data_IF_263833181423
#
_entry.id   IF_263833181423
#
_cell.length_a   1.000
_cell.length_b   1.000
_cell.length_c   1.000
_cell.angle_alpha   90.00
_cell.angle_beta   90.00
_cell.angle_gamma   90.00
#
_symmetry.space_group_name_H-M   'P 1'
#
loop_
_entity.id
_entity.type
_entity.pdbx_description
1 polymer ?
#
# COMPACT_ATOMS: atom_id res chain seq x y z
N UNK A 1 12.37 -16.85 9.83
CA UNK A 1 11.25 -16.71 8.82
C UNK A 1 10.05 -15.95 9.29
N UNK A 2 9.77 -15.64 8.20
CA UNK A 2 8.56 -14.88 8.21
C UNK A 2 7.47 -16.07 8.07
N UNK A 3 6.34 -16.03 9.06
CA UNK A 3 5.59 -17.17 9.17
C UNK A 3 3.69 -16.32 8.95
N UNK A 4 3.43 -15.50 7.62
CA UNK A 4 2.24 -15.41 7.92
C UNK A 4 1.24 -15.98 8.62
N UNK A 5 -0.01 -15.25 9.08
CA UNK A 5 -1.10 -15.71 9.96
C UNK A 5 -1.83 -16.34 8.06
N UNK A 6 -3.01 -17.33 8.35
CA UNK A 6 -3.65 -17.78 7.25
C UNK A 6 -4.10 -16.43 6.36
N UNK A 7 -4.79 -16.02 6.86
CA UNK A 7 -5.36 -14.30 6.10
C UNK A 7 -4.56 -13.69 5.33
N UNK A 8 -3.38 -13.34 6.01
CA UNK A 8 -2.43 -12.82 5.06
C UNK A 8 -1.96 -13.42 3.98
N UNK A 9 -1.64 -14.92 4.22
CA UNK A 9 -1.60 -15.20 2.82
C UNK A 9 -2.76 -15.46 1.99
N UNK A 10 -3.65 -15.67 2.09
CA UNK A 10 -5.17 -15.48 1.38
C UNK A 10 -5.08 -13.95 0.82
N UNK A 11 -4.57 -13.16 1.76
CA UNK A 11 -4.69 -11.38 1.17
C UNK A 11 -3.55 -11.31 0.36
N UNK A 12 -1.96 -12.13 0.23
CA UNK A 12 -1.18 -11.98 -0.69
C UNK A 12 -1.28 -12.92 -2.00
N UNK A 13 -2.27 -14.16 -1.50
CA UNK A 13 -2.39 -15.05 -2.91
C UNK A 13 -3.57 -14.12 -3.64
N UNK A 14 -4.29 -13.76 -3.06
CA UNK A 14 -5.60 -13.02 -3.84
C UNK A 14 -4.92 -11.80 -4.61
N UNK A 15 -4.09 -10.82 -4.15
CA UNK A 15 -2.98 -9.51 -4.76
C UNK A 15 -2.11 -10.26 -5.87
N UNK A 16 -1.58 -11.49 -5.55
CA UNK A 16 -0.74 -11.83 -6.46
C UNK A 16 -1.34 -12.35 -7.69
N UNK A 17 -2.52 -13.36 -7.74
CA UNK A 17 -2.68 -13.49 -8.74
C UNK A 17 -3.98 -12.31 -9.33
N UNK A 18 -4.08 -11.40 -9.00
CA UNK A 18 -4.76 -10.06 -9.35
C UNK A 18 -4.02 -9.21 -10.58
N UNK A 19 -2.65 -9.16 -9.49
CA UNK A 19 -1.17 -9.00 -10.76
C UNK A 19 -0.81 -9.65 -11.65
N UNK A 20 -1.18 -10.60 -11.72
CA UNK A 20 -0.52 -11.19 -12.70
C UNK A 20 -1.29 -12.02 -13.68
N UNK A 21 -2.87 -11.58 -13.40
CA UNK A 21 -3.89 -11.67 -14.50
C UNK A 21 -4.30 -10.12 -14.98
N UNK A 22 -4.45 -9.03 -13.96
CA UNK A 22 -4.76 -7.85 -14.59
C UNK A 22 -3.79 -6.67 -14.63
N UNK A 23 -4.13 -5.55 -15.46
CA UNK A 23 -3.21 -4.60 -15.01
C UNK A 23 -3.70 -3.38 -14.37
N UNK A 24 -5.07 -3.72 -13.96
CA UNK A 24 -6.14 -2.13 -13.16
C UNK A 24 -6.10 -2.40 -12.15
N UNK A 25 -5.86 -1.44 -11.32
CA UNK A 25 -5.25 -1.26 -10.00
C UNK A 25 -6.37 -1.88 -8.96
N UNK A 26 -5.81 -2.66 -8.25
CA UNK A 26 -6.78 -3.15 -6.94
C UNK A 26 -6.69 -2.62 -5.82
N UNK A 27 -7.44 -2.98 -4.95
CA UNK A 27 -6.94 -2.72 -3.86
C UNK A 27 -6.97 -4.35 -2.77
N UNK A 28 -6.34 -4.24 -1.67
CA UNK A 28 -6.20 -5.23 -0.89
C UNK A 28 -6.37 -4.38 0.74
N UNK A 29 -8.51 -4.39 0.97
CA UNK A 29 -8.86 -4.03 2.26
C UNK A 29 -8.45 -4.68 3.45
N UNK A 30 -7.72 -4.68 4.19
CA UNK A 30 -7.08 -5.26 5.48
C UNK A 30 -7.01 -4.57 6.43
N UNK A 31 -8.13 -4.22 7.63
CA UNK A 31 -8.44 -3.53 8.68
C UNK A 31 -7.10 -3.52 9.47
N UNK A 32 -7.00 -2.09 10.13
CA UNK A 32 -5.80 -1.98 11.24
C UNK A 32 -5.40 -2.89 12.18
N UNK A 33 -3.92 -3.38 12.43
CA UNK A 33 -3.57 -4.32 12.89
C UNK A 33 -3.57 -6.01 12.26
N UNK A 34 -4.18 -5.63 11.22
CA UNK A 34 -4.11 -6.86 10.57
C UNK A 34 -2.72 -7.40 9.06
N UNK A 35 -1.90 -6.75 10.13
CA UNK A 35 -0.46 -6.83 9.84
C UNK A 35 -0.29 -6.23 8.33
N UNK A 36 -0.96 -5.37 7.47
CA UNK A 36 -0.44 -5.08 6.27
C UNK A 36 1.21 -5.45 5.75
N UNK A 37 2.27 -4.60 6.80
CA UNK A 37 3.33 -4.98 6.37
C UNK A 37 3.97 -6.87 6.05
N UNK A 38 3.14 -7.47 6.58
CA UNK A 38 3.72 -8.69 6.06
C UNK A 38 3.08 -8.79 4.35
N UNK A 39 1.80 -8.24 4.20
CA UNK A 39 1.37 -8.64 2.98
C UNK A 39 2.26 -8.08 1.99
N UNK A 40 2.98 -6.69 1.97
CA UNK A 40 4.02 -5.92 1.76
C UNK A 40 4.97 -6.12 1.06
N UNK A 41 5.83 -7.28 2.33
CA UNK A 41 6.87 -7.78 2.51
C UNK A 41 7.07 -8.91 1.51
N UNK A 42 5.70 -10.19 1.43
CA UNK A 42 5.90 -11.19 0.55
C UNK A 42 5.47 -10.65 -0.96
N UNK A 43 4.99 -9.63 -0.93
CA UNK A 43 4.91 -9.29 -2.56
C UNK A 43 5.90 -8.57 -2.93
N UNK A 44 7.02 -7.52 -2.15
CA UNK A 44 8.05 -7.29 -2.62
C UNK A 44 9.06 -8.15 -2.59
N UNK A 45 9.02 -9.63 -1.71
CA UNK A 45 9.98 -11.13 -1.78
C UNK A 45 9.47 -11.90 -3.25
N UNK A 46 8.19 -11.20 -3.92
CA UNK A 46 8.12 -12.01 -5.31
C UNK A 46 8.13 -11.52 -6.37
N UNK A 47 8.25 -10.29 -6.27
CA UNK A 47 8.91 -8.86 -7.57
C UNK A 47 10.76 -9.26 -7.27
N UNK A 48 11.22 -9.04 -5.99
CA UNK A 48 12.44 -9.64 -6.09
C UNK A 48 12.83 -10.69 -6.74
N UNK A 49 12.29 -11.85 -6.30
CA UNK A 49 13.09 -13.20 -7.21
C UNK A 49 12.81 -13.35 -8.69
N UNK A 50 11.78 -12.24 -9.46
CA UNK A 50 11.95 -11.90 -10.78
C UNK A 50 12.83 -10.86 -10.85
N UNK A 51 13.32 -10.37 -10.08
CA UNK A 51 14.89 -10.02 -10.43
C UNK A 51 14.15 -7.86 -10.69
N UNK A 52 13.39 -7.69 -9.98
CA UNK A 52 12.54 -6.56 -10.29
C UNK A 52 11.95 -5.86 -8.75
N UNK A 53 12.10 -4.42 -9.01
CA UNK A 53 11.67 -3.70 -7.81
C UNK A 53 10.32 -3.68 -7.18
N UNK A 54 10.13 -2.87 -6.36
CA UNK A 54 8.81 -2.67 -6.10
C UNK A 54 8.85 -1.02 -5.06
N UNK A 55 8.39 -0.46 -5.56
CA UNK A 55 7.74 1.05 -4.71
C UNK A 55 6.69 1.12 -4.20
N UNK A 56 6.85 1.26 -2.63
CA UNK A 56 6.11 1.57 -1.47
C UNK A 56 5.87 2.88 -1.72
N UNK A 57 4.37 3.50 -1.72
CA UNK A 57 4.03 4.74 -1.45
C UNK A 57 3.58 4.91 -0.40
N UNK A 58 4.22 5.88 0.53
CA UNK A 58 3.50 6.27 2.24
C UNK A 58 3.00 7.70 1.62
N UNK A 59 2.05 8.25 2.83
CA UNK A 59 1.37 9.92 3.04
C UNK A 59 2.50 10.56 3.35
N UNK A 60 3.66 10.30 4.30
CA UNK A 60 4.62 11.01 4.84
C UNK A 60 5.65 9.91 5.28
N UNK A 61 7.04 10.97 5.66
CA UNK A 61 8.60 10.67 5.74
C UNK A 61 8.27 9.56 7.03
N UNK A 62 7.72 10.20 8.41
CA UNK A 62 7.14 9.63 9.53
C UNK A 62 6.64 7.69 8.96
N UNK A 63 5.94 7.97 8.28
CA UNK A 63 5.63 6.39 7.59
C UNK A 63 6.22 5.84 7.04
N UNK A 64 7.21 6.37 6.18
CA UNK A 64 8.50 5.56 5.45
C UNK A 64 8.95 5.00 6.21
N UNK A 65 9.70 5.75 6.90
CA UNK A 65 11.23 5.04 8.16
C UNK A 65 10.20 4.16 9.12
N UNK A 66 9.06 4.14 9.40
CA UNK A 66 7.98 2.99 10.55
C UNK A 66 7.77 2.01 10.24
N UNK A 67 7.74 2.08 8.86
CA UNK A 67 7.43 0.79 7.52
C UNK A 67 8.78 0.27 7.06
N UNK A 68 9.69 0.58 6.95
CA UNK A 68 11.01 0.37 6.62
C UNK A 68 11.28 -0.44 7.93
N UNK A 69 11.31 0.17 9.26
CA UNK A 69 11.80 -0.25 10.55
C UNK A 69 11.10 -1.86 10.51
N UNK A 70 9.91 -1.97 10.17
CA UNK A 70 8.91 -3.41 10.75
C UNK A 70 9.38 -4.45 9.15
N UNK A 71 10.01 -3.91 8.16
CA UNK A 71 10.69 -4.41 7.08
C UNK A 71 11.88 -5.08 7.30
N UNK A 72 12.31 -4.54 8.37
CA UNK A 72 14.09 -4.86 8.99
C UNK A 72 13.76 -6.01 9.67
N UNK A 73 13.03 -6.21 10.93
CA UNK A 73 12.46 -6.61 11.80
C UNK A 73 12.10 -7.92 11.45
N UNK A 74 11.45 -8.24 10.07
CA UNK A 74 10.87 -9.32 9.29
C UNK A 74 12.28 -10.11 8.34
N UNK A 75 13.23 -9.63 8.62
CA UNK A 75 14.84 -9.76 8.04
C UNK A 75 15.05 -9.12 6.04
N UNK A 76 14.02 -8.15 5.82
CA UNK A 76 14.52 -7.39 4.76
C UNK A 76 15.45 -5.96 5.01
N UNK A 77 15.56 -6.00 3.85
CA UNK A 77 16.71 -4.81 3.42
C UNK A 77 15.52 -3.40 2.50
N UNK A 78 14.93 -2.95 3.12
CA UNK A 78 14.48 -1.00 2.52
C UNK A 78 15.27 -0.47 2.44
N UNK A 79 15.29 0.13 1.21
CA UNK A 79 15.51 1.95 1.11
C UNK A 79 14.59 2.79 1.42
N UNK A 80 14.72 3.67 1.58
CA UNK A 80 13.56 5.30 2.02
C UNK A 80 13.93 5.99 1.36
N UNK A 81 13.17 6.57 0.51
CA UNK A 81 13.28 7.74 -0.50
C UNK A 81 12.23 8.93 0.24
N UNK A 82 13.05 9.76 0.79
CA UNK A 82 12.42 11.12 1.61
C UNK A 82 13.00 11.79 1.42
N UNK A 83 11.89 13.49 1.14
CA UNK A 83 12.97 14.57 1.26
C UNK A 83 12.87 15.23 2.99
N UNK A 84 11.66 14.39 3.52
CA UNK A 84 11.83 16.00 5.03
C UNK A 84 12.38 14.66 5.40
N UNK A 85 12.89 13.15 5.59
CA UNK A 85 14.09 12.48 6.01
C UNK A 85 15.47 13.01 5.71
N UNK A 86 15.61 13.48 4.67
CA UNK A 86 17.16 13.64 4.24
C UNK A 86 17.59 12.71 3.39
N UNK A 87 16.42 11.66 3.75
CA UNK A 87 17.30 10.05 2.66
C UNK A 87 16.68 9.64 1.06
N UNK A 88 17.84 9.71 0.17
CA UNK A 88 17.70 9.38 -1.40
C UNK A 88 17.89 8.26 -1.90
N UNK A 89 17.75 6.98 -1.14
CA UNK A 89 18.18 5.58 -1.38
C UNK A 89 16.83 4.57 -2.15
N UNK A 90 17.94 4.54 -3.51
CA UNK A 90 17.48 3.22 -4.10
C UNK A 90 17.46 2.32 -4.34
N UNK A 91 19.08 1.52 -3.58
CA UNK A 91 19.95 0.67 -3.78
C UNK A 91 18.59 -1.07 -3.58
N UNK A 92 18.38 -1.33 -2.47
CA UNK A 92 17.11 -2.10 -2.47
C UNK A 92 15.98 -2.40 -2.83
N UNK A 93 15.25 -3.77 -3.12
CA UNK A 93 14.57 -4.35 -4.12
C UNK A 93 13.02 -3.34 -3.90
N UNK A 94 12.96 -2.98 -2.18
CA UNK A 94 11.99 -2.44 -1.58
C UNK A 94 11.97 -1.10 -1.66
N UNK A 95 11.37 -0.16 -2.03
CA UNK A 95 11.95 1.39 -1.71
C UNK A 95 10.89 1.95 -1.08
N UNK A 96 10.47 2.66 -0.08
CA UNK A 96 9.37 2.91 0.82
C UNK A 96 9.80 4.96 0.59
N UNK A 97 8.95 5.15 0.15
CA UNK A 97 8.83 6.56 -0.39
C UNK A 97 7.64 7.38 -0.34
N UNK A 98 7.72 8.95 -0.26
CA UNK A 98 7.01 9.58 -0.30
C UNK A 98 6.50 10.34 -1.78
N UNK A 99 5.06 10.76 -2.28
CA UNK A 99 4.85 10.63 -3.60
C UNK A 99 5.47 11.74 -4.19
N UNK A 100 5.80 12.81 -3.51
CA UNK A 100 6.29 14.26 -3.71
C UNK A 100 8.17 13.92 -3.85
N UNK A 101 8.77 13.45 -3.13
CA UNK A 101 10.12 13.40 -3.32
C UNK A 101 10.36 12.31 -4.38
N UNK A 102 9.67 11.16 -4.55
CA UNK A 102 10.09 10.67 -5.78
C UNK A 102 9.85 11.29 -7.43
N UNK A 103 8.15 12.38 -7.70
CA UNK A 103 8.11 13.11 -8.68
C UNK A 103 9.00 13.97 -8.47
N UNK A 104 9.99 14.62 -7.74
CA UNK A 104 10.51 16.02 -8.18
C UNK A 104 12.20 15.20 -8.48
N UNK A 105 12.45 13.82 -8.71
CA UNK A 105 13.68 13.21 -8.54
C UNK A 105 12.97 11.49 -9.55
N UNK A 106 12.14 11.62 -10.64
CA UNK A 106 11.57 10.58 -10.91
C UNK A 106 12.74 10.18 -12.05
N UNK A 107 14.31 10.80 -12.25
CA UNK A 107 15.36 9.88 -12.98
C UNK A 107 16.11 8.76 -12.51
N UNK A 108 15.50 9.08 -10.68
CA UNK A 108 16.33 7.82 -9.88
C UNK A 108 15.34 6.38 -9.67
N UNK A 109 14.33 6.68 -10.48
CA UNK A 109 13.32 5.66 -10.74
C UNK A 109 12.97 5.10 -12.62
N UNK A 110 13.67 4.22 -12.68
CA UNK A 110 13.33 3.30 -14.06
C UNK A 110 12.43 1.99 -14.06
N UNK A 111 12.31 1.62 -15.29
CA UNK A 111 11.83 0.35 -15.59
C UNK A 111 11.68 -0.65 -15.15
N UNK A 112 12.43 -1.52 -13.95
CA UNK A 112 13.08 -1.98 -13.34
C UNK A 112 11.66 -1.93 -11.96
N UNK A 113 10.94 -0.96 -12.38
CA UNK A 113 10.00 -1.00 -11.14
C UNK A 113 8.72 -1.77 -11.55
N UNK A 114 8.53 -3.24 -11.02
CA UNK A 114 7.66 -3.49 -11.40
C UNK A 114 5.55 -3.20 -11.04
N UNK A 115 6.16 -3.07 -9.60
CA UNK A 115 5.04 -3.06 -8.37
C UNK A 115 4.86 -1.62 -7.98
N UNK A 116 4.02 -1.07 -7.76
CA UNK A 116 3.52 0.00 -7.19
C UNK A 116 2.64 -0.27 -6.18
N UNK A 117 3.17 -0.26 -4.45
CA UNK A 117 2.25 -0.35 -3.63
C UNK A 117 2.03 1.32 -3.02
N UNK A 118 0.41 1.56 -2.80
CA UNK A 118 -0.06 2.15 -1.99
C UNK A 118 -0.26 2.19 -0.69
N UNK A 119 0.19 2.79 0.21
CA UNK A 119 -0.25 2.25 1.30
C UNK A 119 -0.98 3.46 1.70
N UNK A 120 -2.07 3.07 2.76
CA UNK A 120 -2.89 4.22 2.93
C UNK A 120 -3.65 4.67 1.54
N UNK A 121 -3.94 3.55 0.58
CA UNK A 121 -4.24 4.02 -0.95
C UNK A 121 -5.76 5.31 -0.88
N UNK A 122 -6.62 5.39 0.47
CA UNK A 122 -7.55 6.50 0.50
C UNK A 122 -7.06 7.89 0.42
N UNK A 123 -5.71 8.25 0.60
CA UNK A 123 -4.77 9.49 0.66
C UNK A 123 -4.35 9.70 -1.04
N UNK A 124 -4.73 8.63 -2.32
CA UNK A 124 -4.36 8.78 -3.38
C UNK A 124 -5.52 9.62 -4.18
N UNK A 125 -5.55 10.94 -4.48
CA UNK A 125 -6.44 11.79 -5.06
C UNK A 125 -6.60 11.35 -6.51
N UNK A 126 -8.05 11.73 -6.83
CA UNK A 126 -8.77 11.28 -7.94
C UNK A 126 -8.15 12.51 -8.97
N UNK A 127 -8.03 13.31 -8.54
CA UNK A 127 -7.51 14.66 -9.53
C UNK A 127 -6.19 14.61 -9.97
N UNK A 128 -6.19 14.57 -11.28
CA UNK A 128 -5.33 13.87 -11.84
C UNK A 128 -4.11 15.19 -12.40
N UNK A 129 -3.94 16.23 -11.21
CA UNK A 129 -3.14 17.19 -11.54
C UNK A 129 -2.41 17.50 -10.33
N UNK A 130 -2.68 16.05 -9.02
CA UNK A 130 -2.11 15.42 -7.67
C UNK A 130 -0.66 14.94 -8.24
N UNK A 131 0.18 15.57 -6.81
CA UNK A 131 1.41 14.73 -7.23
C UNK A 131 1.45 12.83 -7.14
N UNK A 132 0.32 12.22 -6.93
CA UNK A 132 -0.08 10.89 -6.75
C UNK A 132 -0.27 10.33 -8.34
N UNK A 133 -1.46 11.44 -9.15
CA UNK A 133 -1.59 10.76 -10.45
C UNK A 133 -0.82 10.86 -11.30
N UNK A 134 -0.20 12.12 -11.27
CA UNK A 134 1.46 12.27 -12.28
C UNK A 134 2.12 11.78 -12.16
N UNK A 135 2.73 11.18 -11.09
CA UNK A 135 3.31 9.87 -10.52
C UNK A 135 2.86 8.50 -11.20
N UNK A 136 1.98 8.53 -11.09
CA UNK A 136 1.06 6.46 -11.58
C UNK A 136 1.06 6.54 -12.76
N UNK A 137 0.98 8.07 -13.43
CA UNK A 137 1.02 8.43 -14.77
C UNK A 137 2.13 8.23 -15.49
N UNK A 138 2.99 8.70 -14.90
CA UNK A 138 4.61 8.94 -15.21
C UNK A 138 5.57 7.37 -15.08
N UNK A 139 4.89 6.62 -14.60
CA UNK A 139 5.39 4.74 -14.03
C UNK A 139 4.96 4.08 -15.25
N UNK A 140 3.69 4.26 -15.51
CA UNK A 140 3.18 3.80 -16.61
C UNK A 140 3.07 4.47 -18.01
N UNK A 141 4.06 5.23 -18.20
CA UNK A 141 4.70 5.79 -19.35
C UNK A 141 5.89 4.77 -19.66
N UNK A 142 6.65 4.67 -18.64
CA UNK A 142 8.44 4.33 -18.89
C UNK A 142 7.95 2.85 -18.55
N UNK A 143 7.08 2.15 -18.25
CA UNK A 143 6.68 0.58 -17.79
C UNK A 143 5.17 0.14 -18.10
N UNK A 144 4.46 -0.07 -19.46
CA UNK A 144 3.42 -0.42 -19.68
C UNK A 144 3.25 -1.72 -19.16
N UNK A 145 3.97 -2.30 -18.16
CA UNK A 145 3.65 -3.83 -17.70
C UNK A 145 3.38 -3.51 -15.93
N UNK A 146 3.66 -2.21 -15.45
CA UNK A 146 3.51 -1.86 -14.33
C UNK A 146 2.44 -2.51 -13.78
N UNK A 147 2.32 -2.62 -12.17
CA UNK A 147 1.13 -2.98 -11.42
C UNK A 147 0.88 -2.26 -10.19
N UNK A 148 -0.18 -1.44 -10.48
CA UNK A 148 -0.25 -1.12 -9.26
C UNK A 148 -1.76 -1.52 -8.14
N UNK A 149 -1.26 -1.69 -6.77
CA UNK A 149 -1.93 -2.00 -5.76
C UNK A 149 -2.30 -1.19 -4.73
N UNK A 150 -3.29 -0.74 -3.89
CA UNK A 150 -3.74 0.15 -2.83
C UNK A 150 -3.60 -1.17 -1.76
N UNK A 151 -2.70 -0.43 -0.39
CA UNK A 151 -3.39 -1.19 0.49
C UNK A 151 -4.65 0.11 1.70
N UNK A 152 -5.45 -0.43 2.58
CA UNK A 152 -6.26 0.60 3.07
C UNK A 152 -6.79 -0.36 3.79
N UNK A 153 -7.18 0.14 5.56
CA UNK A 153 -7.80 -0.34 6.20
C UNK A 153 -9.20 0.57 6.40
N UNK A 154 -9.80 1.74 5.09
CA UNK A 154 -10.77 2.48 5.41
C UNK A 154 -10.79 2.60 3.38
N UNK A 155 -11.67 1.53 3.07
CA UNK A 155 -11.75 1.38 1.79
C UNK A 155 -13.05 2.36 1.38
N UNK A 156 -13.33 3.36 1.74
CA UNK A 156 -13.98 5.08 1.56
C UNK A 156 -13.16 6.06 2.06
N UNK A 157 -12.94 7.25 1.06
CA UNK A 157 -12.96 8.44 1.17
C UNK A 157 -14.04 9.75 1.31
N UNK A 158 -14.26 10.39 2.46
CA UNK A 158 -14.78 11.20 2.13
C UNK A 158 -16.58 10.79 1.97
N UNK A 159 -17.04 9.74 2.59
CA UNK A 159 -18.18 9.01 1.84
C UNK A 159 -18.65 8.46 0.28
N UNK A 160 -17.10 8.41 0.05
CA UNK A 160 -17.32 7.89 -1.63
C UNK A 160 -16.45 6.88 -1.24
N UNK A 161 -17.11 5.86 -2.05
CA UNK A 161 -16.41 3.95 -2.05
C UNK A 161 -15.02 4.35 -3.23
N UNK A 162 -13.75 3.93 -2.50
CA UNK A 162 -12.51 3.93 -3.47
C UNK A 162 -13.01 3.26 -4.75
N UNK A 163 -13.70 2.31 -5.34
CA UNK A 163 -13.98 1.56 -5.82
C UNK A 163 -14.91 2.42 -6.62
N UNK A 164 -14.74 2.65 -7.70
CA UNK A 164 -16.36 3.49 -8.63
C UNK A 164 -15.85 3.69 -9.90
N UNK A 165 -16.91 3.91 -11.24
CA UNK A 165 -16.97 4.62 -12.03
C UNK A 165 -15.55 5.65 -12.11
N UNK A 166 -14.78 5.95 -13.15
CA UNK A 166 -13.56 6.79 -13.08
C UNK A 166 -12.42 6.37 -11.90
N UNK A 167 -12.52 5.74 -10.91
CA UNK A 167 -11.85 5.84 -9.77
C UNK A 167 -10.39 5.24 -10.46
N UNK A 168 -9.07 5.62 -9.74
CA UNK A 168 -7.80 5.07 -9.59
C UNK A 168 -7.68 3.15 -9.28
N UNK A 169 -8.31 3.01 -8.37
CA UNK A 169 -8.31 1.59 -8.31
C UNK A 169 -10.03 1.06 -8.91
N UNK A 170 -9.82 -0.15 -9.26
CA UNK A 170 -11.28 -0.91 -10.52
C UNK A 170 -11.77 -1.99 -9.45
N UNK A 171 -11.45 -2.15 -9.00
CA UNK A 171 -11.68 -3.79 -7.60
C UNK A 171 -10.86 -3.80 -6.27
N UNK A 172 -12.16 -4.21 -5.82
CA UNK A 172 -10.92 -5.32 -4.59
C UNK A 172 -10.35 -6.29 -4.47
N UNK A 173 -9.57 -6.48 -4.72
CA UNK A 173 -8.75 -8.25 -4.89
C UNK A 173 -9.38 -9.17 -3.00
N UNK A 174 -8.97 -8.62 -2.54
CA UNK A 174 -9.46 -8.86 -1.79
C UNK A 174 -9.57 -7.70 0.02
N UNK A 175 -10.65 -8.78 1.02
CA UNK A 175 -11.10 -7.60 2.36
C UNK A 175 -11.19 -8.38 3.37
N UNK A 176 -10.35 -8.19 4.49
CA UNK A 176 -10.68 -8.61 6.13
C UNK A 176 -11.41 -7.53 6.70
N UNK A 177 -12.21 -6.98 7.37
CA UNK A 177 -12.95 -6.31 8.36
C UNK A 177 -12.26 -6.86 9.42
N UNK A 178 -12.60 -5.58 10.55
CA UNK A 178 -11.83 -5.76 12.21
C UNK A 178 -13.24 -7.10 13.05
N UNK A 179 -14.39 -7.02 12.25
CA UNK A 179 -15.00 -7.91 12.75
C UNK A 179 -14.81 -9.75 12.51
N UNK A 180 -14.07 -9.36 11.60
CA UNK A 180 -13.56 -10.80 10.64
C UNK A 180 -12.62 -11.05 11.31
N UNK A 181 -11.59 -10.18 11.72
CA UNK A 181 -10.51 -10.49 12.23
C UNK A 181 -10.82 -11.15 14.01
N UNK A 182 -11.64 -10.24 14.60
CA UNK A 182 -12.31 -10.72 15.79
C UNK A 182 -13.12 -11.97 15.82
N UNK A 183 -13.62 -12.65 15.11
CA UNK A 183 -14.53 -13.76 14.88
C UNK A 183 -13.23 -15.11 14.98
N UNK A 184 -12.30 -14.75 14.39
CA UNK A 184 -11.25 -16.03 13.99
C UNK A 184 -10.18 -15.54 15.15
N UNK A 185 -10.30 -14.97 16.30
CA UNK A 185 -9.56 -14.69 17.58
C UNK A 185 -8.29 -14.07 17.23
N UNK A 186 -8.19 -13.70 16.13
CA UNK A 186 -6.91 -12.61 15.45
C UNK A 186 -7.11 -11.33 16.44
N UNK A 187 -8.10 -10.67 16.62
CA UNK A 187 -7.43 -9.09 17.32
C UNK A 187 -8.76 -9.57 18.67
N UNK A 188 -8.97 -8.63 19.57
CA UNK A 188 -9.99 -8.13 20.40
C UNK A 188 -11.03 -7.50 20.27
N UNK A 189 -12.30 -8.34 20.21
CA UNK A 189 -13.81 -7.56 19.47
C UNK A 189 -13.75 -5.70 20.57
N UNK A 190 -13.51 -4.50 19.99
CA UNK A 190 -13.95 -3.46 20.20
C UNK A 190 -15.65 -3.29 20.10
N UNK A 191 -16.08 -2.67 20.98
CA UNK A 191 -17.41 -2.12 21.22
C UNK A 191 -16.97 -0.31 20.97
N UNK A 192 -17.94 0.57 20.12
CA UNK A 192 -17.79 1.86 20.34
C UNK A 192 -19.11 2.17 21.04
N UNK A 193 -18.59 2.80 22.02
CA UNK A 193 -19.37 3.40 22.94
C UNK A 193 -20.12 4.94 22.09
N UNK A 194 -21.32 4.99 22.22
CA UNK A 194 -21.55 6.28 21.92
C UNK A 194 -22.41 7.20 22.63
N UNK A 195 -21.74 8.13 23.72
CA UNK A 195 -21.83 8.92 24.54
C UNK A 195 -23.23 9.64 24.12
N UNK A 196 -24.34 9.41 24.97
CA UNK A 196 -25.51 10.07 24.79
C UNK A 196 -25.19 11.72 25.67
N UNK A 197 -24.15 12.41 24.77
CA UNK A 197 -24.32 13.44 25.95
C UNK A 197 -24.82 14.53 25.31
N UNK A 198 -25.84 14.97 25.01
CA UNK A 198 -26.10 16.53 24.28
C UNK A 198 -25.82 17.24 25.45
N UNK A 199 -25.11 18.16 24.55
CA UNK A 199 -24.51 19.02 25.60
C UNK A 199 -25.69 20.27 25.33
N UNK A 200 -26.54 20.80 26.12
CA UNK A 200 -27.53 22.18 25.99
C UNK A 200 -26.77 23.06 26.02
N UNK A 201 -26.20 24.19 25.07
CA UNK A 201 -25.77 25.17 25.09
C UNK A 201 -26.98 25.78 26.01
#
# INVERSE_FOLDING_TARGET
>A
MLIPRPYQQDAYDAALKHIRTSKDPSIVHASTAAGKSIIVAMLAQTVKQANKRTLILVPNGDLAAQNADKFREIGEKPSIYSASLGHKCVENHAVFATPMSVLNNLDDFGEEYALIIADECQMISENLESSSQKLLTHFRSINKNIRILGLTATPVRFKTKLVSAGSTFKSVCYSITSEQLASQGWTVPYSIGVSDSTYSL
#
